data_IF_806205503112
#
_entry.id   IF_806205503112
#
_cell.length_a   1.000
_cell.length_b   1.000
_cell.length_c   1.000
_cell.angle_alpha   90.00
_cell.angle_beta   90.00
_cell.angle_gamma   90.00
#
_symmetry.space_group_name_H-M   'P 1'
#
loop_
_entity.id
_entity.type
_entity.pdbx_description
1 polymer ?
#
# COMPACT_ATOMS: atom_id res chain seq x y z
N UNK A 1 10.00 -5.15 -15.19
CA UNK A 1 10.88 -4.97 -14.55
C UNK A 1 10.31 -5.01 -13.44
N UNK A 2 11.00 -5.92 -12.39
CA UNK A 2 10.26 -6.03 -10.62
C UNK A 2 10.52 -4.06 -10.63
N UNK A 3 8.85 -3.95 -10.18
CA UNK A 3 8.57 -3.03 -8.99
C UNK A 3 9.72 -2.70 -7.88
N UNK A 4 10.11 -1.13 -8.22
CA UNK A 4 11.00 -0.84 -6.67
C UNK A 4 10.28 -1.27 -6.00
N UNK A 5 10.38 -2.13 -5.41
CA UNK A 5 9.68 -2.06 -3.83
C UNK A 5 10.15 -1.34 -2.67
N UNK A 6 9.19 -1.55 -1.85
CA UNK A 6 9.54 -0.38 -0.51
C UNK A 6 8.52 -0.59 0.26
N UNK A 7 9.14 -0.28 2.16
CA UNK A 7 8.01 -0.39 2.78
C UNK A 7 8.29 1.35 3.67
N UNK A 8 6.79 1.82 4.18
CA UNK A 8 7.09 2.89 4.85
C UNK A 8 6.31 2.60 5.74
N UNK A 9 7.14 2.87 7.28
CA UNK A 9 5.99 3.28 8.40
C UNK A 9 5.72 4.55 8.10
N UNK A 10 4.26 5.16 8.46
CA UNK A 10 3.67 6.16 8.07
C UNK A 10 2.48 6.77 9.53
N UNK A 11 2.75 8.54 9.31
CA UNK A 11 1.64 8.55 9.90
C UNK A 11 0.81 8.68 9.00
N UNK A 12 -0.59 8.52 8.98
CA UNK A 12 -1.59 9.05 8.63
C UNK A 12 -2.20 10.89 9.08
N UNK A 13 -2.07 11.72 7.51
CA UNK A 13 -2.21 13.22 7.97
C UNK A 13 -3.53 13.59 7.28
N UNK A 14 -3.76 12.94 6.45
CA UNK A 14 -5.30 13.44 5.44
C UNK A 14 -6.02 12.15 4.70
N UNK A 15 -6.87 11.81 4.57
CA UNK A 15 -7.27 11.42 3.30
C UNK A 15 -8.13 11.88 2.19
N UNK A 16 -8.78 11.54 1.21
CA UNK A 16 -9.35 12.18 0.19
C UNK A 16 -9.89 11.12 -1.15
N UNK A 17 -11.15 10.67 -1.09
CA UNK A 17 -11.87 10.27 -2.16
C UNK A 17 -11.76 11.12 -3.59
N UNK A 18 -11.33 10.91 -4.53
CA UNK A 18 -11.67 11.71 -6.12
C UNK A 18 -12.52 10.86 -6.78
N UNK A 19 -13.61 11.61 -7.03
CA UNK A 19 -14.79 10.42 -8.07
C UNK A 19 -13.88 11.41 -9.68
N UNK A 20 -13.08 11.13 -10.21
CA UNK A 20 -12.82 11.54 -11.55
C UNK A 20 -13.52 10.69 -12.38
N UNK A 21 -13.90 11.34 -13.49
CA UNK A 21 -15.07 10.89 -14.61
C UNK A 21 -14.20 10.10 -15.80
N UNK A 22 -12.86 10.15 -15.66
CA UNK A 22 -11.79 9.44 -16.70
C UNK A 22 -10.70 8.41 -15.79
N UNK A 23 -10.29 7.30 -15.92
CA UNK A 23 -9.09 6.27 -15.72
C UNK A 23 -9.40 5.53 -14.35
N UNK A 24 -8.66 5.16 -13.88
CA UNK A 24 -8.71 4.22 -12.79
C UNK A 24 -8.85 5.19 -11.31
N UNK A 25 -9.79 5.27 -10.81
CA UNK A 25 -9.98 5.73 -9.47
C UNK A 25 -9.41 5.24 -8.43
N UNK A 26 -8.23 6.24 -7.79
CA UNK A 26 -7.22 6.10 -6.35
C UNK A 26 -8.33 6.65 -5.71
N UNK A 27 -8.15 6.05 -4.14
CA UNK A 27 -8.58 6.50 -3.05
C UNK A 27 -6.95 7.09 -2.26
N UNK A 28 -7.25 8.66 -2.41
CA UNK A 28 -5.53 9.52 -2.03
C UNK A 28 -5.34 9.77 -0.58
N UNK A 29 -4.28 9.56 -0.09
CA UNK A 29 -4.10 8.93 1.50
C UNK A 29 -2.63 10.25 1.66
N UNK A 30 -2.80 10.94 2.21
CA UNK A 30 -1.46 12.40 2.37
C UNK A 30 -1.07 11.17 4.00
N UNK A 31 -0.30 10.49 3.81
CA UNK A 31 0.56 10.44 4.85
C UNK A 31 1.92 11.24 4.87
N UNK A 32 3.30 10.70 6.11
CA UNK A 32 4.44 11.92 6.17
C UNK A 32 5.19 10.55 7.14
N UNK A 33 6.59 10.44 6.35
CA UNK A 33 7.47 9.55 7.10
C UNK A 33 9.02 10.18 7.03
N UNK A 34 9.83 9.44 7.49
CA UNK A 34 11.38 10.10 7.14
C UNK A 34 11.59 9.06 5.90
N UNK A 35 12.34 10.22 5.13
CA UNK A 35 12.63 9.50 3.99
C UNK A 35 14.48 10.46 3.71
N UNK A 36 15.17 9.88 3.18
CA UNK A 36 16.85 10.04 2.93
C UNK A 36 16.64 10.81 4.20
N UNK A 37 16.77 10.62 5.63
CA UNK A 37 17.30 11.20 6.88
C UNK A 37 16.38 12.85 6.84
N UNK A 38 15.38 12.54 6.31
CA UNK A 38 14.45 13.96 6.33
C UNK A 38 12.80 13.59 6.39
N UNK A 39 12.07 14.70 6.90
CA UNK A 39 10.66 14.28 7.14
C UNK A 39 10.27 14.71 5.47
N UNK A 40 9.40 13.48 5.27
CA UNK A 40 8.83 13.93 3.75
C UNK A 40 7.45 13.81 3.78
N UNK A 41 6.24 14.28 3.09
CA UNK A 41 5.26 13.96 2.78
C UNK A 41 5.01 12.96 1.48
N UNK A 42 4.19 11.57 2.23
CA UNK A 42 3.90 10.78 1.16
C UNK A 42 2.53 11.03 0.58
N UNK A 43 2.34 10.50 -0.80
CA UNK A 43 0.76 10.73 -1.64
C UNK A 43 0.80 9.00 -1.53
N UNK A 44 -0.40 8.44 -0.69
CA UNK A 44 -0.47 7.02 -1.24
C UNK A 44 -1.54 7.06 -2.13
N UNK A 45 -1.80 6.24 -3.16
CA UNK A 45 -2.42 6.18 -4.23
C UNK A 45 -2.81 4.26 -4.04
N UNK A 46 -3.54 4.41 -3.72
CA UNK A 46 -4.74 2.88 -3.26
C UNK A 46 -5.91 2.80 -4.63
N UNK A 47 -5.67 1.57 -5.56
CA UNK A 47 -6.40 1.44 -6.09
C UNK A 47 -7.80 1.17 -5.56
N UNK A 48 -8.79 1.93 -6.14
CA UNK A 48 -10.15 1.49 -5.87
C UNK A 48 -11.16 1.32 -7.12
N UNK A 49 -10.62 1.61 -8.35
CA UNK A 49 -11.30 1.22 -9.57
C UNK A 49 -10.36 0.74 -10.39
N UNK A 50 -10.50 -0.18 -11.61
CA UNK A 50 -10.05 -0.29 -12.70
C UNK A 50 -11.26 -0.25 -13.16
N UNK A 51 -10.99 0.58 -14.66
CA UNK A 51 -12.24 0.48 -15.66
C UNK A 51 -11.07 -1.00 -16.32
N UNK A 52 -11.77 -1.57 -17.10
CA UNK A 52 -11.35 -2.45 -18.59
C UNK A 52 -12.23 -1.83 -19.06
N UNK A 53 -11.88 -2.41 -20.95
CA UNK A 53 -12.70 -1.77 -21.77
C UNK A 53 -14.26 -2.35 -21.88
N UNK A 54 -14.07 -3.41 -21.02
CA UNK A 54 -15.40 -3.94 -20.93
C UNK A 54 -16.63 -3.36 -20.59
N UNK A 55 -16.63 -2.05 -20.69
CA UNK A 55 -18.25 -1.09 -21.58
C UNK A 55 -19.46 -1.28 -20.12
N UNK A 56 -18.71 -1.77 -18.59
CA UNK A 56 -19.87 -2.40 -18.12
C UNK A 56 -19.82 -1.20 -16.86
N UNK A 57 -20.89 0.12 -16.69
CA UNK A 57 -20.43 0.75 -15.53
C UNK A 57 -21.02 0.49 -13.94
N UNK A 58 -20.40 0.25 -13.18
CA UNK A 58 -20.55 -0.30 -11.91
C UNK A 58 -19.55 -1.50 -11.10
N UNK A 59 -18.96 -2.26 -12.02
CA UNK A 59 -18.11 -3.47 -11.81
C UNK A 59 -16.63 -2.78 -11.07
N UNK A 60 -16.44 -3.14 -9.70
CA UNK A 60 -15.14 -2.66 -9.19
C UNK A 60 -14.39 -4.46 -9.57
N UNK A 61 -12.97 -4.00 -10.27
CA UNK A 61 -12.63 -5.35 -10.38
C UNK A 61 -11.36 -5.02 -9.33
N UNK A 62 -11.83 -4.88 -8.15
CA UNK A 62 -11.19 -5.28 -7.01
C UNK A 62 -11.35 -6.19 -6.30
N UNK A 63 -10.85 -6.69 -5.41
CA UNK A 63 -11.23 -7.88 -4.28
C UNK A 63 -10.56 -7.75 -3.34
N UNK A 64 -10.76 -6.97 -1.73
CA UNK A 64 -10.40 -6.49 -1.20
C UNK A 64 -10.37 -7.47 -0.06
N UNK A 65 -9.36 -8.06 1.35
CA UNK A 65 -10.13 -8.64 2.85
C UNK A 65 -9.32 -7.76 3.60
N UNK A 66 -9.88 -7.60 4.97
CA UNK A 66 -9.27 -6.57 5.97
C UNK A 66 -9.74 -7.76 7.15
N UNK A 67 -8.01 -8.25 7.87
CA UNK A 67 -8.21 -9.19 8.69
C UNK A 67 -7.81 -8.33 9.91
N UNK A 68 -8.69 -8.88 11.11
CA UNK A 68 -8.40 -8.39 12.17
C UNK A 68 -8.80 -9.44 13.20
N UNK A 69 -7.86 -9.40 14.51
CA UNK A 69 -6.56 -9.21 14.58
C UNK A 69 -5.98 -9.56 13.26
N UNK A 70 -4.94 -9.21 12.88
CA UNK A 70 -3.78 -9.69 11.73
C UNK A 70 -2.91 -10.60 12.62
N UNK A 71 -2.99 -11.48 13.14
CA UNK A 71 -1.95 -12.55 13.39
C UNK A 71 -1.02 -13.11 12.32
N UNK A 72 0.49 -12.90 11.78
CA UNK A 72 1.54 -13.07 11.08
C UNK A 72 2.44 -12.83 11.76
N UNK A 73 3.94 -13.82 12.03
CA UNK A 73 5.24 -13.50 11.39
C UNK A 73 5.58 -11.80 11.71
N UNK A 74 5.06 -11.96 10.63
CA UNK A 74 5.60 -10.34 9.82
C UNK A 74 5.34 -8.83 10.49
N UNK A 75 4.45 -9.55 12.05
CA UNK A 75 4.00 -8.56 13.13
C UNK A 75 5.30 -8.21 13.71
N UNK A 76 5.96 -8.84 14.40
CA UNK A 76 7.09 -9.19 14.99
C UNK A 76 8.52 -8.93 13.71
N UNK A 77 8.44 -9.15 12.92
CA UNK A 77 9.94 -8.81 12.07
C UNK A 77 9.96 -7.68 11.53
N UNK A 78 8.53 -6.79 11.29
CA UNK A 78 8.40 -5.47 11.17
C UNK A 78 9.05 -4.46 11.59
N UNK A 79 8.72 -4.29 12.96
CA UNK A 79 9.05 -3.96 14.22
C UNK A 79 11.01 -4.01 14.56
N UNK A 80 11.40 -5.29 13.93
CA UNK A 80 12.69 -5.60 14.28
C UNK A 80 13.54 -5.11 13.08
N UNK A 81 13.16 -5.15 12.19
CA UNK A 81 13.39 -4.83 10.70
C UNK A 81 13.95 -3.41 11.06
N UNK A 82 12.49 -2.47 11.14
CA UNK A 82 12.87 -1.23 10.93
C UNK A 82 13.84 -0.48 12.11
N UNK A 83 14.32 -0.82 13.07
CA UNK A 83 15.03 -1.10 14.19
C UNK A 83 16.33 -1.42 13.93
N UNK A 84 16.33 -2.18 13.01
CA UNK A 84 17.81 -2.95 12.32
C UNK A 84 18.73 -1.59 11.72
N UNK A 85 17.70 -1.33 10.69
CA UNK A 85 17.43 -0.44 9.62
C UNK A 85 17.69 1.09 10.09
N UNK A 86 17.14 1.77 11.13
CA UNK A 86 17.24 2.46 11.76
C UNK A 86 18.58 3.69 10.97
N UNK A 87 18.18 4.76 10.44
CA UNK A 87 19.18 5.65 9.87
C UNK A 87 19.97 6.30 11.29
N UNK A 88 21.50 6.56 11.19
CA UNK A 88 21.57 7.21 12.31
C UNK A 88 21.20 9.10 12.36
N UNK A 89 21.02 9.58 13.73
CA UNK A 89 19.92 10.11 14.20
C UNK A 89 20.94 12.03 13.42
N UNK A 90 20.04 11.72 12.43
CA UNK A 90 20.43 13.47 11.48
C UNK A 90 19.50 14.63 11.97
N UNK A 91 18.54 14.15 12.57
CA UNK A 91 17.07 15.19 12.96
C UNK A 91 17.55 16.51 13.46
N UNK A 92 17.24 17.63 12.72
CA UNK A 92 17.25 18.82 13.09
C UNK A 92 15.94 19.42 13.71
N UNK A 93 15.03 18.60 13.33
CA UNK A 93 13.72 19.53 14.61
C UNK A 93 13.16 18.01 15.75
N UNK A 94 12.47 18.77 16.76
CA UNK A 94 11.69 17.69 17.24
C UNK A 94 10.52 16.73 16.50
N UNK A 95 9.89 17.11 15.36
CA UNK A 95 9.14 16.53 14.37
C UNK A 95 9.86 15.47 13.97
N UNK A 96 11.21 15.42 13.31
CA UNK A 96 11.99 14.54 12.71
C UNK A 96 12.78 13.55 13.57
N UNK A 97 12.79 13.76 15.18
CA UNK A 97 13.05 13.29 15.87
C UNK A 97 11.71 12.39 16.62
N UNK A 98 10.85 12.83 16.56
CA UNK A 98 9.52 11.82 17.27
C UNK A 98 9.47 10.47 16.07
N UNK A 99 10.12 10.61 14.74
CA UNK A 99 9.44 10.16 13.57
C UNK A 99 10.78 8.67 13.55
N UNK A 100 12.04 9.25 13.92
CA UNK A 100 13.02 8.45 14.22
C UNK A 100 12.99 7.46 15.55
N UNK A 101 12.38 8.19 16.52
CA UNK A 101 12.39 7.58 17.88
C UNK A 101 11.50 6.24 17.59
N UNK A 102 10.26 6.36 16.94
CA UNK A 102 9.71 5.76 16.26
C UNK A 102 9.64 4.68 15.65
N UNK A 103 10.95 4.91 15.08
CA UNK A 103 11.49 4.02 13.50
C UNK A 103 10.71 4.05 12.14
N UNK A 104 10.47 5.30 12.26
CA UNK A 104 8.84 5.91 11.46
C UNK A 104 9.67 6.28 9.92
N UNK A 105 10.34 5.49 9.12
CA UNK A 105 10.52 5.84 7.99
C UNK A 105 10.43 4.90 6.49
N UNK A 106 10.93 4.98 5.41
CA UNK A 106 11.02 4.66 4.09
C UNK A 106 11.94 3.67 4.04
N UNK A 107 11.69 2.23 3.96
CA UNK A 107 13.50 1.72 3.37
C UNK A 107 12.91 0.41 2.09
N UNK A 108 13.76 0.58 1.65
CA UNK A 108 14.04 -0.53 0.12
C UNK A 108 14.45 -1.68 0.94
N UNK A 109 13.58 -2.80 0.81
CA UNK A 109 14.38 -4.29 1.58
C UNK A 109 14.88 -4.77 0.28
N UNK A 110 16.48 -5.70 0.80
CA UNK A 110 17.43 -6.49 0.15
C UNK A 110 15.82 -7.78 -0.42
N UNK A 111 16.06 -8.02 -1.93
CA UNK A 111 16.00 -9.52 -2.15
C UNK A 111 15.92 -10.54 -1.01
N UNK A 112 16.57 -10.22 -0.55
CA UNK A 112 16.54 -12.04 0.72
C UNK A 112 15.96 -11.39 2.36
N UNK A 113 15.40 -10.20 2.50
CA UNK A 113 14.31 -9.58 3.59
C UNK A 113 13.23 -10.22 3.32
N UNK A 114 13.27 -11.53 3.29
CA UNK A 114 11.79 -12.33 2.68
C UNK A 114 10.52 -11.99 3.74
N UNK A 115 10.95 -11.90 5.06
CA UNK A 115 10.34 -12.18 6.01
C UNK A 115 9.53 -10.83 5.96
N UNK A 116 10.24 -9.66 5.61
CA UNK A 116 9.11 -8.41 5.89
C UNK A 116 8.65 -7.88 4.30
N UNK A 117 8.59 -8.94 3.58
CA UNK A 117 7.58 -8.78 1.98
C UNK A 117 6.81 -9.27 2.23
N UNK A 118 5.44 -8.72 1.27
CA UNK A 118 3.97 -9.43 0.49
C UNK A 118 4.08 -10.21 -0.23
N UNK A 119 3.82 -11.67 0.13
CA UNK A 119 3.58 -12.61 -0.94
C UNK A 119 1.65 -13.10 -0.41
N UNK A 120 0.91 -12.77 -1.32
CA UNK A 120 0.15 -13.29 -0.65
C UNK A 120 -0.46 -14.32 -1.15
N UNK A 121 0.28 -15.42 -2.09
CA UNK A 121 -0.04 -16.86 -2.15
C UNK A 121 0.94 -17.59 -1.41
N UNK A 122 2.03 -17.15 -1.07
CA UNK A 122 3.44 -18.39 -0.38
C UNK A 122 3.31 -17.83 1.37
N UNK A 123 2.94 -16.62 1.74
CA UNK A 123 3.63 -16.44 2.95
C UNK A 123 2.20 -16.47 3.55
N UNK A 124 0.89 -16.64 3.40
CA UNK A 124 -0.08 -17.59 4.74
C UNK A 124 -0.69 -15.93 5.06
N UNK A 125 -0.73 -15.11 4.28
CA UNK A 125 -1.04 -13.46 5.02
C UNK A 125 -2.75 -13.35 5.18
N UNK A 126 -3.68 -14.27 4.42
CA UNK A 126 -4.75 -14.90 4.63
C UNK A 126 -5.15 -15.24 3.91
N UNK A 127 -6.37 -16.42 3.74
CA UNK A 127 -6.95 -16.68 2.51
C UNK A 127 -7.52 -16.11 1.82
N UNK A 128 -7.24 -16.10 0.49
CA UNK A 128 -7.56 -16.05 -1.10
C UNK A 128 -9.26 -15.79 -1.12
N UNK A 129 -9.65 -16.93 -0.81
CA UNK A 129 -11.50 -17.16 -0.71
C UNK A 129 -11.88 -16.39 -0.05
N UNK A 130 -11.45 -15.62 1.22
CA UNK A 130 -12.34 -14.69 1.65
C UNK A 130 -12.46 -13.04 1.38
N UNK A 131 -11.69 -13.07 0.53
CA UNK A 131 -11.54 -11.64 -0.15
C UNK A 131 -12.66 -11.66 -1.13
N UNK A 132 -13.32 -10.30 -0.59
CA UNK A 132 -14.49 -10.15 -0.97
C UNK A 132 -14.46 -8.75 -2.14
N UNK A 133 -16.01 -9.09 -3.48
CA UNK A 133 -15.95 -7.69 -4.20
C UNK A 133 -16.75 -6.98 -3.88
N UNK A 134 -16.55 -5.58 -3.31
CA UNK A 134 -17.50 -4.77 -3.45
C UNK A 134 -17.47 -3.71 -4.31
N UNK A 135 -18.58 -3.36 -4.70
CA UNK A 135 -18.47 -1.95 -5.96
C UNK A 135 -17.60 -1.07 -5.41
N UNK A 136 -16.99 0.29 -6.29
CA UNK A 136 -16.03 1.17 -5.80
C UNK A 136 -16.58 2.07 -5.27
N UNK A 137 -17.87 2.26 -5.69
CA UNK A 137 -18.80 3.29 -4.14
C UNK A 137 -20.18 2.48 -4.30
N UNK A 138 -20.71 2.97 -2.70
CA UNK A 138 -22.05 2.94 -2.78
C UNK A 138 -22.65 4.12 -1.95
N UNK A 139 -23.90 3.83 -1.69
CA UNK A 139 -24.81 4.88 -0.89
C UNK A 139 -24.99 4.62 0.53
N UNK A 140 -24.36 3.21 0.72
CA UNK A 140 -24.80 2.83 2.25
C UNK A 140 -23.51 3.09 2.98
N UNK A 141 -23.54 2.69 4.29
CA UNK A 141 -22.19 2.79 4.98
C UNK A 141 -21.33 1.56 5.28
N UNK A 142 -20.01 1.48 4.80
CA UNK A 142 -19.89 0.16 4.37
C UNK A 142 -20.06 -0.79 3.95
N UNK A 143 -20.59 -0.59 2.87
CA UNK A 143 -20.98 -1.09 1.56
C UNK A 143 -19.79 -1.15 0.52
N UNK A 144 -19.12 -0.52 0.66
CA UNK A 144 -17.71 -0.04 -0.60
C UNK A 144 -16.42 -0.43 0.15
N UNK A 145 -15.66 -0.23 -0.75
CA UNK A 145 -13.81 -0.38 -0.60
C UNK A 145 -13.77 0.99 0.69
N UNK A 146 -13.97 1.92 -0.49
CA UNK A 146 -13.62 2.68 0.38
C UNK A 146 -13.97 3.77 1.48
N UNK A 147 -15.04 3.02 2.26
CA UNK A 147 -15.89 3.56 3.42
C UNK A 147 -14.91 2.11 4.02
N UNK A 148 -14.94 1.08 4.04
CA UNK A 148 -13.80 0.21 5.07
C UNK A 148 -12.55 1.11 5.21
N UNK A 149 -11.62 1.55 4.09
CA UNK A 149 -10.25 1.85 4.29
C UNK A 149 -10.95 3.65 4.85
N UNK A 150 -11.75 4.35 4.76
CA UNK A 150 -11.97 5.83 5.32
C UNK A 150 -12.14 5.23 6.78
N UNK A 151 -12.73 4.60 6.98
CA UNK A 151 -12.70 4.15 8.60
C UNK A 151 -11.48 3.46 9.21
N UNK A 152 -10.75 2.98 8.80
CA UNK A 152 -9.65 2.65 9.14
C UNK A 152 -8.44 3.99 9.03
N UNK A 153 -8.53 4.41 7.90
CA UNK A 153 -7.61 5.80 8.32
C UNK A 153 -7.97 6.50 8.97
N UNK A 154 -9.14 6.66 9.37
CA UNK A 154 -9.39 7.39 10.10
C UNK A 154 -9.47 7.19 11.62
N UNK A 155 -9.40 6.37 11.89
CA UNK A 155 -8.97 5.79 13.15
C UNK A 155 -7.68 5.65 13.57
N UNK A 156 -6.77 5.68 12.67
CA UNK A 156 -5.35 5.84 12.27
C UNK A 156 -4.60 7.20 12.35
N UNK A 157 -5.76 8.31 12.03
CA UNK A 157 -4.85 9.49 11.92
C UNK A 157 -6.15 9.98 13.56
N UNK A 158 -6.70 9.61 14.40
CA UNK A 158 -7.49 9.68 15.41
C UNK A 158 -6.29 9.26 16.74
N UNK A 159 -5.74 8.01 16.49
CA UNK A 159 -4.95 7.39 17.31
C UNK A 159 -3.56 7.70 17.09
N UNK A 160 -2.76 8.53 18.24
CA UNK A 160 -1.25 8.54 18.19
C UNK A 160 -0.18 8.20 17.68
N UNK A 161 -0.65 6.81 18.54
CA UNK A 161 0.00 5.44 18.55
C UNK A 161 -0.03 4.68 17.25
N UNK A 162 -1.06 4.71 16.32
CA UNK A 162 -1.06 4.07 15.71
C UNK A 162 -0.29 4.17 14.34
N UNK A 163 0.63 3.39 13.76
CA UNK A 163 1.76 3.46 12.58
C UNK A 163 0.77 2.86 11.62
N UNK A 164 1.16 2.96 10.34
CA UNK A 164 0.69 2.29 9.16
C UNK A 164 1.64 1.76 8.89
N UNK A 165 2.07 0.87 7.99
CA UNK A 165 3.36 -0.12 7.30
C UNK A 165 2.81 0.02 5.77
N UNK A 166 3.13 1.08 5.04
CA UNK A 166 2.60 1.06 3.67
C UNK A 166 3.53 -0.06 3.08
N UNK A 167 3.19 -1.14 1.91
CA UNK A 167 3.71 -2.05 1.24
C UNK A 167 3.35 -1.38 -0.53
N UNK A 168 4.10 -1.10 -1.50
CA UNK A 168 4.57 -0.93 -2.82
C UNK A 168 5.18 -0.66 -3.26
N UNK A 169 5.52 0.39 -4.42
CA UNK A 169 6.73 0.68 -5.58
C UNK A 169 6.24 2.39 -4.85
N UNK A 170 7.72 2.91 -4.37
CA UNK A 170 7.62 4.20 -4.25
C UNK A 170 8.25 5.05 -5.52
N UNK A 171 7.27 6.15 -5.42
CA UNK A 171 7.81 7.25 -6.47
C UNK A 171 8.57 8.41 -6.20
N UNK A 172 9.42 9.06 -6.70
CA UNK A 172 9.79 10.25 -5.90
C UNK A 172 10.26 11.19 -7.69
N UNK A 173 10.37 12.24 -7.10
CA UNK A 173 10.81 13.48 -7.85
C UNK A 173 11.21 13.52 -9.09
N UNK A 174 11.08 13.40 -10.19
CA UNK A 174 12.55 13.44 -11.47
C UNK A 174 12.58 12.12 -11.79
N UNK A 175 13.16 11.00 -10.81
CA UNK A 175 12.66 9.71 -11.22
C UNK A 175 11.79 9.58 -12.33
N UNK A 176 12.10 8.36 -13.52
CA UNK A 176 11.00 8.33 -14.68
C UNK A 176 9.44 8.79 -14.39
N UNK A 177 9.31 9.96 -14.66
CA UNK A 177 7.81 10.45 -14.36
C UNK A 177 6.71 9.40 -15.31
N UNK A 178 6.97 8.24 -16.32
CA UNK A 178 6.68 7.60 -16.94
C UNK A 178 5.80 6.27 -16.32
N UNK A 179 6.14 5.77 -15.02
CA UNK A 179 6.06 5.29 -14.08
C UNK A 179 4.97 5.90 -13.19
N UNK A 180 5.13 6.83 -12.73
CA UNK A 180 3.40 7.61 -12.09
C UNK A 180 2.35 6.64 -13.08
N UNK A 181 1.39 6.74 -11.90
CA UNK A 181 0.18 6.55 -13.13
C UNK A 181 -0.27 7.49 -13.39
N UNK A 182 -1.00 8.46 -14.50
CA UNK A 182 -1.28 9.58 -15.71
C UNK A 182 -2.10 10.09 -14.50
N UNK A 183 -3.10 9.44 -13.80
CA UNK A 183 -4.55 9.66 -13.33
C UNK A 183 -3.95 10.45 -12.09
N UNK A 184 -2.54 10.33 -11.73
CA UNK A 184 -1.95 11.21 -10.46
C UNK A 184 -1.77 12.77 -10.97
N UNK A 185 -1.85 13.03 -12.10
CA UNK A 185 -1.46 14.25 -12.90
C UNK A 185 -1.80 15.32 -11.52
N UNK A 186 -0.70 16.46 -11.44
CA UNK A 186 -0.82 17.44 -10.16
C UNK A 186 -2.24 18.15 -10.37
N UNK A 187 -3.58 17.95 -9.13
CA UNK A 187 -3.45 19.32 -8.95
C UNK A 187 -2.15 20.13 -8.52
N UNK A 188 -1.45 21.12 -8.61
CA UNK A 188 -0.91 21.87 -8.57
C UNK A 188 0.43 21.51 -8.38
N UNK A 189 1.81 21.63 -9.18
CA UNK A 189 3.09 22.00 -9.02
C UNK A 189 3.17 22.04 -7.65
N UNK A 190 3.63 21.44 -6.44
CA UNK A 190 4.07 21.62 -5.45
C UNK A 190 3.29 21.27 -4.26
N UNK A 191 2.38 20.01 -4.03
CA UNK A 191 2.02 19.34 -3.00
C UNK A 191 2.63 17.70 -2.73
N UNK A 192 2.77 16.64 -3.52
CA UNK A 192 3.36 16.19 -3.19
C UNK A 192 4.41 15.40 -4.35
N UNK A 193 5.72 15.18 -3.85
CA UNK A 193 6.69 15.10 -4.30
C UNK A 193 7.07 13.60 -4.43
N UNK A 194 6.80 12.81 -3.46
CA UNK A 194 7.27 11.18 -3.08
C UNK A 194 5.66 10.39 -3.28
N UNK A 195 5.53 9.19 -3.30
CA UNK A 195 4.53 8.55 -2.82
C UNK A 195 4.63 7.36 -2.77
N UNK A 196 3.46 6.54 -2.38
CA UNK A 196 3.71 4.71 -2.77
C UNK A 196 2.29 4.61 -4.07
N UNK A 197 2.81 3.55 -4.71
CA UNK A 197 2.12 2.99 -5.49
C UNK A 197 1.62 1.27 -5.59
N UNK A 198 0.71 0.38 -6.45
CA UNK A 198 1.19 -0.63 -6.32
C UNK A 198 0.76 -1.21 -5.40
N UNK A 199 -0.27 -0.93 -4.57
CA UNK A 199 -0.57 -0.96 -2.90
C UNK A 199 -1.68 -2.09 -3.23
N UNK A 200 -1.57 -3.35 -3.93
CA UNK A 200 -1.67 -4.25 -4.00
C UNK A 200 -1.07 -5.53 -4.31
N UNK A 201 -1.84 -6.56 -4.87
CA UNK A 201 -1.17 -7.99 -5.04
C UNK A 201 -0.64 -7.77 -6.26
N UNK A 202 0.69 -8.03 -6.87
CA UNK A 202 1.48 -7.58 -7.74
C UNK A 202 2.14 -8.58 -8.23
N UNK A 203 0.98 -9.85 -8.57
CA UNK A 203 1.79 -10.70 -9.77
C UNK A 203 0.23 -11.76 -10.07
N UNK A 204 0.67 -12.93 -10.92
CA UNK A 204 -0.49 -12.91 -11.42
C UNK A 204 -1.34 -12.13 -12.53
N UNK A 205 -0.65 -11.09 -12.72
CA UNK A 205 -1.18 -10.10 -14.10
C UNK A 205 -1.39 -10.54 -15.45
N UNK A 206 -2.55 -9.80 -16.25
CA UNK A 206 -2.93 -10.55 -17.14
C UNK A 206 -1.49 -9.95 -18.35
N UNK A 207 -1.35 -10.37 -19.25
CA UNK A 207 -0.32 -10.39 -20.03
C UNK A 207 0.27 -8.69 -20.28
N UNK A 208 -0.72 -8.31 -20.75
CA UNK A 208 0.14 -6.85 -20.96
C UNK A 208 0.15 -5.72 -19.74
N UNK A 209 -0.01 -6.32 -18.40
CA UNK A 209 0.72 -5.59 -17.03
C UNK A 209 1.96 -6.93 -16.65
N UNK A 210 2.04 -8.16 -16.87
CA UNK A 210 2.75 -9.16 -16.70
C UNK A 210 4.36 -8.24 -16.37
N UNK A 211 5.20 -7.18 -16.59
CA UNK A 211 6.10 -6.48 -16.04
C UNK A 211 6.28 -6.05 -15.23
N UNK A 212 5.28 -6.28 -14.60
CA UNK A 212 4.79 -5.64 -13.02
C UNK A 212 4.61 -6.47 -12.05
N UNK A 213 5.09 -8.21 -12.54
CA UNK A 213 4.79 -9.68 -11.97
C UNK A 213 5.89 -9.11 -10.50
N UNK A 214 5.88 -9.38 -9.25
CA UNK A 214 7.03 -10.67 -9.21
C UNK A 214 6.94 -10.98 -7.41
N UNK A 215 7.17 -12.09 -7.48
CA UNK A 215 7.31 -13.04 -6.25
C UNK A 215 7.86 -11.95 -4.93
N UNK A 216 7.23 -11.95 -3.71
CA UNK A 216 7.22 -10.93 -2.39
C UNK A 216 7.48 -9.70 -3.18
N UNK A 217 6.81 -9.48 -3.65
CA UNK A 217 6.52 -7.64 -4.19
C UNK A 217 5.27 -7.54 -4.01
N UNK A 218 3.93 -8.22 -3.40
CA UNK A 218 2.73 -7.31 -3.23
C UNK A 218 2.77 -6.72 -2.70
N UNK A 219 2.02 -5.05 -2.67
CA UNK A 219 1.35 -4.18 -2.31
C UNK A 219 -0.06 -4.67 -0.72
N UNK A 220 0.16 -3.54 0.19
CA UNK A 220 -0.81 -3.76 1.23
C UNK A 220 -0.50 -2.76 2.04
N UNK A 221 -1.52 -2.69 2.89
CA UNK A 221 -1.63 -1.99 4.32
C UNK A 221 -1.73 -2.55 5.48
N UNK A 222 -0.64 -2.54 6.57
CA UNK A 222 -1.03 -2.88 8.07
C UNK A 222 -0.60 -1.84 9.03
N UNK A 223 -1.77 -2.00 9.48
CA UNK A 223 -2.11 -1.00 10.71
C UNK A 223 -1.64 -1.71 11.88
N UNK A 224 -0.49 -0.48 12.66
CA UNK A 224 -0.64 -1.55 14.39
C UNK A 224 -0.77 -0.61 15.11
N UNK A 225 -2.05 -0.55 15.73
CA UNK A 225 -2.47 -0.08 17.31
C UNK A 225 -1.91 -0.51 18.58
N UNK A 226 -0.67 0.51 18.76
CA UNK A 226 0.32 0.02 19.95
C UNK A 226 -0.07 -0.32 21.13
N UNK A 227 -1.03 0.93 21.59
CA UNK A 227 -2.10 0.54 22.58
C UNK A 227 -2.85 -0.11 22.93
N UNK A 228 -3.31 -0.95 21.68
CA UNK A 228 -3.85 -2.41 22.09
C UNK A 228 -2.92 -3.66 21.36
N UNK A 229 -1.61 -2.89 21.08
CA UNK A 229 -0.84 -4.17 20.85
C UNK A 229 -1.61 -4.84 19.30
N UNK A 230 -2.79 -4.24 18.66
CA UNK A 230 -3.73 -5.24 17.86
C UNK A 230 -2.96 -4.64 15.96
N UNK A 231 -3.08 -5.79 15.69
CA UNK A 231 -2.32 -5.45 14.34
C UNK A 231 -4.11 -5.70 12.97
N UNK A 232 -4.08 -4.55 12.29
CA UNK A 232 -5.05 -4.77 11.41
C UNK A 232 -4.51 -5.03 9.82
N UNK A 233 -4.35 -5.98 9.24
CA UNK A 233 -3.81 -6.09 7.54
C UNK A 233 -5.29 -5.67 6.73
N UNK A 234 -4.83 -4.72 5.49
CA UNK A 234 -5.80 -4.54 4.29
C UNK A 234 -5.02 -5.00 3.35
N UNK A 235 -5.16 -5.96 2.24
CA UNK A 235 -5.11 -6.64 1.12
C UNK A 235 -6.10 -6.41 0.10
N UNK A 236 -5.60 -5.93 -1.37
CA UNK A 236 -6.06 -6.05 -2.13
C UNK A 236 -5.61 -6.79 -3.60
N UNK A 237 -6.50 -6.76 -4.58
CA UNK A 237 -5.96 -7.93 -5.59
C UNK A 237 -7.06 -7.79 -6.43
N UNK A 238 -6.51 -7.36 -7.97
CA UNK A 238 -7.69 -7.46 -9.23
C UNK A 238 -8.14 -8.58 -9.26
N UNK A 239 -9.47 -8.61 -9.66
CA UNK A 239 -10.06 -10.02 -10.15
C UNK A 239 -9.92 -10.26 -11.63
N UNK A 240 -9.22 -9.92 -12.12
CA UNK A 240 -8.42 -11.01 -13.31
C UNK A 240 -7.05 -11.21 -13.01
N UNK A 241 -6.50 -10.78 -11.93
CA UNK A 241 -4.90 -11.47 -11.21
C UNK A 241 -5.70 -13.19 -11.25
N UNK A 242 -4.61 -14.08 -11.69
CA UNK A 242 -4.16 -15.74 -11.41
C UNK A 242 -3.86 -15.54 -10.21
N UNK A 243 -4.57 -16.48 -9.26
CA UNK A 243 -3.82 -17.22 -7.53
C UNK A 243 -3.41 -17.95 -8.01
N UNK A 244 -2.56 -18.64 -9.10
CA UNK A 244 -1.68 -19.16 -9.53
C UNK A 244 -0.76 -18.80 -10.70
N UNK A 245 0.60 -18.83 -9.68
CA UNK A 245 1.95 -18.24 -10.35
C UNK A 245 2.71 -18.80 -10.47
N UNK A 246 3.60 -18.43 -11.48
CA UNK A 246 5.22 -19.31 -11.31
C UNK A 246 5.72 -19.05 -9.98
N UNK A 247 6.58 -19.60 -9.76
CA UNK A 247 7.12 -19.21 -8.34
C UNK A 247 8.55 -18.65 -8.39
N UNK A 248 8.73 -18.36 -9.44
CA UNK A 248 10.26 -17.72 -9.48
C UNK A 248 9.44 -16.12 -10.40
N UNK A 249 9.13 -15.48 -11.11
CA UNK A 249 8.31 -14.99 -12.08
C UNK A 249 7.48 -14.19 -11.18
N UNK A 250 6.29 -14.70 -10.51
CA UNK A 250 5.24 -14.46 -10.52
C UNK A 250 3.92 -14.22 -11.13
N UNK A 251 4.39 -14.58 -12.65
CA UNK A 251 3.66 -15.05 -13.68
C UNK A 251 2.52 -15.75 -13.99
N UNK A 252 1.35 -15.40 -14.07
CA UNK A 252 0.24 -16.24 -14.21
C UNK A 252 0.31 -17.39 -15.11
N UNK A 253 0.22 -18.82 -14.77
CA UNK A 253 0.22 -20.11 -15.10
C UNK A 253 -0.60 -20.28 -16.54
N UNK A 254 -2.08 -19.62 -16.08
CA UNK A 254 -3.35 -20.11 -16.92
C UNK A 254 -3.97 -18.70 -17.06
#
# INVERSE_FOLDING_TARGET
MPIDYWIAKVKILSSRSDNHTSGSVHHRVHARTCLDGRLRDLQLAINVLSRSNSGEAGSSHLKFVVVSPFEHPITMDLPAYFASQAPEFQGKNRAERHYLENHAFAVRPGPQDLQVRLDYLRSGLFDPGTMQVLPPSGPGVKDDLQDHLRSLLQLARQHRDCWVYVFGELWTPGANLQRRPSSLSLQKAGSFAYGIHDIHMNQGNEPRFQQADGVFQDGGLLFHFGHLGTWVGVFLAFQGQAWETDPVTGHRLF
#
